data_IF_577024266147
#
_entry.id   IF_577024266147
#
_cell.length_a   1.000
_cell.length_b   1.000
_cell.length_c   1.000
_cell.angle_alpha   90.00
_cell.angle_beta   90.00
_cell.angle_gamma   90.00
#
_symmetry.space_group_name_H-M   'P 1'
#
loop_
_entity.id
_entity.type
_entity.pdbx_description
1 polymer ?
#
# COMPACT_ATOMS: atom_id res chain seq x y z
N UNK A 1 -33.57 -9.26 -2.84
CA UNK A 1 -32.27 -9.21 -2.30
C UNK A 1 -31.10 -9.81 -2.99
N UNK A 2 -30.28 -8.94 -2.83
CA UNK A 2 -28.78 -9.16 -3.70
C UNK A 2 -28.26 -10.23 -3.22
N UNK A 3 -28.05 -11.21 -4.38
CA UNK A 3 -27.58 -12.98 -4.09
C UNK A 3 -26.09 -12.45 -3.26
N UNK A 4 -25.53 -13.27 -2.22
CA UNK A 4 -24.64 -13.38 -1.20
C UNK A 4 -23.78 -14.08 -1.73
N UNK A 5 -22.63 -13.41 -2.39
CA UNK A 5 -21.61 -14.38 -3.21
C UNK A 5 -20.21 -14.42 -2.14
N UNK A 6 -19.78 -15.58 -1.42
CA UNK A 6 -18.73 -16.11 -1.28
C UNK A 6 -17.24 -16.34 -2.28
N UNK A 7 -16.08 -16.14 -2.08
CA UNK A 7 -15.23 -16.82 -2.53
C UNK A 7 -14.03 -17.76 -1.90
N UNK A 8 -13.43 -18.35 -2.76
CA UNK A 8 -12.34 -19.52 -2.18
C UNK A 8 -11.58 -19.51 -3.09
N UNK A 9 -10.05 -19.01 -2.54
CA UNK A 9 -8.92 -19.06 -3.08
C UNK A 9 -8.93 -20.95 -3.51
N UNK A 10 -8.84 -21.29 -4.73
CA UNK A 10 -8.98 -22.88 -5.06
C UNK A 10 -7.70 -22.84 -5.70
N UNK A 11 -7.04 -23.76 -5.47
CA UNK A 11 -5.69 -23.90 -5.78
C UNK A 11 -5.86 -25.52 -6.45
N UNK A 12 -6.83 -26.39 -6.10
CA UNK A 12 -7.30 -27.65 -6.47
C UNK A 12 -6.09 -29.00 -5.15
N UNK A 13 -5.68 -28.42 -4.41
CA UNK A 13 -4.74 -28.90 -3.48
C UNK A 13 -5.89 -29.44 -2.34
N UNK A 14 -4.82 -30.11 -1.74
CA UNK A 14 -5.49 -30.91 -0.29
C UNK A 14 -6.37 -30.04 0.57
N UNK A 15 -5.64 -28.66 1.24
CA UNK A 15 -6.51 -27.71 2.21
C UNK A 15 -7.49 -26.80 1.20
N UNK A 16 -7.22 -26.69 0.17
CA UNK A 16 -8.12 -25.83 -0.70
C UNK A 16 -9.10 -26.51 -1.41
N UNK A 17 -9.18 -27.77 -1.60
CA UNK A 17 -10.13 -28.41 -2.03
C UNK A 17 -11.08 -28.95 -0.53
N UNK A 18 -10.66 -29.38 0.64
CA UNK A 18 -11.29 -29.46 1.69
C UNK A 18 -11.92 -27.86 2.44
N UNK A 19 -11.75 -26.77 2.14
CA UNK A 19 -12.35 -25.61 2.34
C UNK A 19 -13.24 -25.41 1.84
N UNK A 20 -12.84 -25.29 0.37
CA UNK A 20 -14.48 -25.28 -0.57
C UNK A 20 -15.38 -26.34 -0.37
N UNK A 21 -15.29 -27.34 -0.19
CA UNK A 21 -16.18 -28.63 0.05
C UNK A 21 -16.88 -27.68 1.85
N UNK A 22 -15.90 -28.09 2.72
CA UNK A 22 -16.76 -27.35 3.52
C UNK A 22 -17.78 -26.15 3.66
N UNK A 23 -17.50 -24.91 2.72
CA UNK A 23 -18.04 -23.83 2.49
C UNK A 23 -19.06 -23.91 1.90
N UNK A 24 -18.95 -24.71 0.72
CA UNK A 24 -20.58 -25.38 0.11
C UNK A 24 -21.28 -26.22 0.76
N UNK A 25 -20.86 -26.70 2.01
CA UNK A 25 -21.79 -27.44 2.91
C UNK A 25 -22.65 -26.60 4.01
N UNK A 26 -21.78 -25.80 3.91
CA UNK A 26 -22.26 -24.38 4.78
C UNK A 26 -23.20 -23.39 4.00
N UNK A 27 -22.58 -22.72 2.95
CA UNK A 27 -23.41 -21.93 2.13
C UNK A 27 -24.65 -22.71 0.90
N UNK A 28 -24.74 -23.78 1.16
CA UNK A 28 -26.06 -24.84 0.60
C UNK A 28 -27.36 -24.27 0.94
N UNK A 29 -27.56 -24.49 2.77
CA UNK A 29 -28.72 -24.05 3.41
C UNK A 29 -28.97 -22.74 3.70
N UNK A 30 -27.96 -21.87 3.08
CA UNK A 30 -27.93 -20.61 3.20
C UNK A 30 -28.18 -19.82 2.30
N UNK A 31 -28.65 -20.48 1.20
CA UNK A 31 -28.70 -19.67 -0.45
C UNK A 31 -27.42 -18.68 -0.56
N UNK A 32 -26.32 -19.14 0.02
CA UNK A 32 -25.03 -18.16 -0.78
C UNK A 32 -24.40 -19.06 -2.29
N UNK A 33 -24.19 -17.94 -2.90
CA UNK A 33 -23.52 -18.40 -3.97
C UNK A 33 -21.90 -18.74 -3.70
N UNK A 34 -20.85 -20.17 -3.83
CA UNK A 34 -19.63 -20.04 -3.91
C UNK A 34 -18.93 -20.03 -5.06
N UNK A 35 -17.73 -19.32 -5.40
CA UNK A 35 -17.11 -18.92 -6.29
C UNK A 35 -15.74 -19.87 -6.05
N UNK A 36 -15.35 -20.93 -6.56
CA UNK A 36 -13.96 -21.55 -6.37
C UNK A 36 -12.70 -20.69 -7.22
N UNK A 37 -11.95 -19.93 -6.79
CA UNK A 37 -11.33 -19.06 -7.84
C UNK A 37 -9.93 -19.47 -8.24
N UNK A 38 -9.32 -20.29 -9.22
CA UNK A 38 -8.37 -20.71 -9.68
C UNK A 38 -7.31 -19.75 -10.39
N UNK A 39 -6.69 -19.36 -9.85
CA UNK A 39 -4.74 -18.76 -10.93
C UNK A 39 -4.29 -19.82 -11.70
N UNK A 40 -3.90 -19.37 -12.80
CA UNK A 40 -2.70 -20.47 -13.41
C UNK A 40 -1.85 -18.86 -13.93
N UNK A 41 -0.47 -19.40 -13.08
CA UNK A 41 0.51 -18.89 -12.58
C UNK A 41 1.40 -19.11 -14.27
N UNK A 42 0.98 -19.98 -15.18
CA UNK A 42 1.98 -20.47 -16.27
C UNK A 42 3.81 -20.68 -15.81
N UNK A 43 3.64 -21.43 -14.56
CA UNK A 43 5.13 -21.41 -13.94
C UNK A 43 5.52 -22.92 -14.42
N UNK A 44 4.48 -23.95 -14.34
CA UNK A 44 4.12 -25.76 -14.35
C UNK A 44 3.76 -25.79 -15.85
N UNK A 45 4.19 -27.23 -16.01
CA UNK A 45 4.23 -28.02 -17.21
C UNK A 45 2.81 -28.33 -16.87
N UNK A 46 2.43 -28.59 -15.93
CA UNK A 46 0.81 -29.43 -15.17
C UNK A 46 -0.25 -28.61 -14.84
N UNK A 47 -0.32 -27.01 -14.67
CA UNK A 47 -0.77 -26.31 -14.76
C UNK A 47 -2.32 -26.12 -15.41
N UNK A 48 -2.46 -26.77 -16.64
CA UNK A 48 -3.46 -26.69 -17.51
C UNK A 48 -4.29 -28.18 -16.90
N UNK A 49 -3.57 -28.53 -16.69
CA UNK A 49 -3.81 -30.25 -16.33
C UNK A 49 -4.81 -29.77 -14.89
N UNK A 50 -4.39 -29.03 -13.93
CA UNK A 50 -4.61 -28.44 -12.66
C UNK A 50 -5.94 -27.69 -12.63
N UNK A 51 -6.43 -26.96 -14.12
CA UNK A 51 -7.38 -26.30 -14.23
C UNK A 51 -7.89 -27.09 -14.73
N UNK A 52 -8.01 -28.10 -15.58
CA UNK A 52 -9.27 -29.11 -15.90
C UNK A 52 -9.84 -29.69 -15.01
N UNK A 53 -8.74 -30.41 -13.93
CA UNK A 53 -9.12 -31.12 -13.05
C UNK A 53 -9.96 -30.58 -11.96
N UNK A 54 -9.87 -28.82 -11.40
CA UNK A 54 -10.28 -28.19 -11.00
C UNK A 54 -11.90 -27.80 -11.21
N UNK A 55 -12.05 -27.84 -12.31
CA UNK A 55 -13.26 -26.99 -13.06
C UNK A 55 -14.10 -28.65 -13.54
N UNK A 56 -13.79 -29.57 -13.61
CA UNK A 56 -14.52 -30.65 -13.68
C UNK A 56 -15.00 -31.59 -12.18
N UNK A 57 -14.04 -30.98 -10.95
CA UNK A 57 -14.29 -31.37 -9.64
C UNK A 57 -16.03 -30.74 -9.43
N UNK A 58 -15.55 -29.22 -9.63
CA UNK A 58 -16.96 -27.83 -9.57
C UNK A 58 -18.28 -28.76 -10.40
N UNK A 59 -17.91 -28.99 -11.59
CA UNK A 59 -19.10 -28.72 -12.38
C UNK A 59 -19.68 -30.29 -11.76
N UNK A 60 -19.07 -31.45 -11.19
CA UNK A 60 -19.33 -32.65 -10.58
C UNK A 60 -20.22 -32.35 -9.40
N UNK A 61 -20.05 -31.07 -8.49
CA UNK A 61 -20.49 -30.45 -7.25
C UNK A 61 -21.58 -29.62 -7.64
N UNK A 62 -21.78 -29.18 -8.45
CA UNK A 62 -22.71 -28.16 -9.24
C UNK A 62 -24.05 -29.39 -9.60
N UNK A 63 -23.29 -30.89 -10.84
CA UNK A 63 -24.37 -31.42 -10.75
C UNK A 63 -25.19 -31.93 -9.40
N UNK A 64 -24.73 -31.79 -8.31
CA UNK A 64 -25.04 -32.77 -7.08
C UNK A 64 -26.17 -31.53 -6.37
N UNK A 65 -26.21 -30.49 -6.72
CA UNK A 65 -27.23 -29.26 -6.04
C UNK A 65 -26.18 -28.04 -5.44
N UNK A 66 -24.72 -28.86 -5.66
CA UNK A 66 -23.95 -27.63 -4.47
C UNK A 66 -23.56 -26.37 -5.29
N UNK A 67 -23.72 -25.32 -4.72
CA UNK A 67 -23.95 -23.87 -5.23
C UNK A 67 -22.87 -23.58 -5.32
N UNK A 68 -21.79 -24.27 -6.10
CA UNK A 68 -20.51 -23.51 -7.16
C UNK A 68 -20.52 -23.19 -8.08
N UNK A 69 -19.53 -22.48 -8.29
CA UNK A 69 -18.89 -21.87 -9.82
C UNK A 69 -17.79 -21.94 -9.88
N UNK A 70 -17.13 -22.70 -11.06
CA UNK A 70 -15.51 -22.34 -11.01
C UNK A 70 -15.59 -20.99 -11.76
N UNK A 71 -14.21 -20.50 -11.72
CA UNK A 71 -13.72 -19.18 -12.13
C UNK A 71 -12.06 -19.16 -11.93
N UNK A 72 -11.48 -19.08 -13.34
CA UNK A 72 -10.46 -19.38 -13.39
C UNK A 72 -9.86 -18.34 -14.32
N UNK A 73 -8.24 -17.33 -14.01
CA UNK A 73 -7.68 -16.86 -14.51
C UNK A 73 -6.25 -17.10 -14.94
N UNK A 74 -5.50 -16.88 -16.09
CA UNK A 74 -4.33 -17.16 -16.53
C UNK A 74 -3.76 -16.23 -16.76
N UNK A 75 -2.72 -16.23 -15.82
CA UNK A 75 -1.43 -14.63 -15.98
C UNK A 75 -0.45 -14.85 -16.88
N UNK A 76 -0.80 -14.11 -18.12
CA UNK A 76 0.18 -13.77 -19.05
C UNK A 76 1.38 -12.99 -19.02
N UNK A 77 1.76 -12.00 -17.73
CA UNK A 77 2.86 -11.58 -17.28
C UNK A 77 4.15 -12.13 -16.77
N UNK A 78 5.54 -12.15 -16.79
CA UNK A 78 6.38 -12.82 -15.89
C UNK A 78 6.68 -12.10 -15.36
N UNK A 79 7.68 -12.56 -14.00
CA UNK A 79 8.66 -11.62 -13.47
C UNK A 79 9.36 -10.68 -14.37
N UNK A 80 10.19 -9.66 -13.37
CA UNK A 80 11.21 -8.68 -14.10
C UNK A 80 12.57 -9.71 -14.16
N UNK A 81 13.15 -8.93 -14.67
CA UNK A 81 14.85 -9.47 -14.09
C UNK A 81 15.15 -9.19 -12.89
N UNK A 82 15.59 -9.82 -11.95
CA UNK A 82 15.81 -9.28 -10.89
C UNK A 82 14.77 -9.21 -9.66
N UNK A 83 13.71 -9.66 -10.33
CA UNK A 83 12.46 -9.41 -9.81
C UNK A 83 12.48 -11.18 -9.01
N UNK A 84 12.12 -11.10 -7.62
CA UNK A 84 11.69 -12.19 -7.11
C UNK A 84 10.64 -13.01 -7.62
N UNK A 85 10.67 -14.35 -7.92
CA UNK A 85 9.30 -15.07 -8.26
C UNK A 85 8.38 -15.27 -7.88
N UNK A 86 8.93 -15.90 -6.38
CA UNK A 86 7.65 -16.15 -5.40
C UNK A 86 7.13 -14.86 -5.08
N UNK A 87 7.40 -13.80 -4.79
CA UNK A 87 6.74 -12.66 -4.77
C UNK A 87 6.02 -11.98 -5.81
N UNK A 88 6.52 -12.18 -6.50
CA UNK A 88 6.02 -11.57 -7.67
C UNK A 88 4.26 -12.55 -8.11
N UNK A 89 4.53 -13.98 -7.78
CA UNK A 89 3.80 -14.88 -8.52
C UNK A 89 2.52 -14.59 -6.74
N UNK A 90 2.81 -14.44 -5.79
CA UNK A 90 2.10 -14.04 -4.74
C UNK A 90 1.29 -12.93 -4.82
N UNK A 91 2.15 -11.94 -5.57
CA UNK A 91 1.17 -10.51 -5.32
C UNK A 91 0.56 -10.33 -6.88
N UNK A 92 0.79 -11.30 -8.33
CA UNK A 92 -0.03 -11.64 -9.10
C UNK A 92 -1.39 -12.32 -8.82
N UNK A 93 -0.98 -13.43 -7.75
CA UNK A 93 -2.04 -14.39 -7.23
C UNK A 93 -3.27 -13.28 -6.71
N UNK A 94 -2.62 -12.91 -5.88
CA UNK A 94 -4.00 -11.84 -5.36
C UNK A 94 -4.81 -10.56 -5.70
N UNK A 95 -3.81 -9.97 -6.89
CA UNK A 95 -4.41 -8.93 -7.31
C UNK A 95 -5.59 -10.14 -8.36
N UNK A 96 -5.31 -11.02 -9.21
CA UNK A 96 -6.20 -11.83 -9.68
C UNK A 96 -7.13 -12.42 -9.24
N UNK A 97 -6.75 -13.24 -7.68
CA UNK A 97 -8.09 -13.66 -6.71
C UNK A 97 -8.82 -12.17 -7.01
N UNK A 98 -8.41 -10.90 -6.17
CA UNK A 98 -9.54 -10.01 -6.35
C UNK A 98 -10.09 -9.23 -7.09
N UNK A 99 -9.63 -8.79 -8.35
CA UNK A 99 -10.48 -9.20 -9.59
C UNK A 99 -11.70 -9.98 -10.08
N UNK A 100 -11.44 -10.97 -10.09
CA UNK A 100 -12.24 -12.16 -10.08
C UNK A 100 -13.17 -12.46 -8.81
N UNK A 101 -12.84 -12.00 -7.82
CA UNK A 101 -14.19 -11.86 -6.69
C UNK A 101 -14.69 -11.02 -7.25
N UNK A 102 -14.55 -9.19 -7.00
CA UNK A 102 -14.83 -8.43 -7.25
C UNK A 102 -16.15 -8.16 -8.52
N UNK A 103 -15.62 -8.60 -9.66
CA UNK A 103 -16.08 -8.73 -10.80
C UNK A 103 -17.79 -9.60 -10.80
N UNK A 104 -17.47 -10.47 -9.68
CA UNK A 104 -18.69 -11.62 -9.73
C UNK A 104 -19.49 -11.34 -8.13
N UNK A 105 -19.45 -9.68 -7.80
CA UNK A 105 -19.63 -9.40 -6.95
C UNK A 105 -19.44 -10.17 -5.16
N UNK A 106 -18.44 -10.77 -5.47
CA UNK A 106 -17.76 -11.16 -3.76
C UNK A 106 -17.07 -9.99 -3.17
N UNK A 107 -17.22 -9.65 -1.75
CA UNK A 107 -16.08 -8.91 -1.09
C UNK A 107 -15.67 -9.82 -0.13
N UNK A 108 -15.78 -11.47 -0.11
CA UNK A 108 -15.24 -11.99 0.91
C UNK A 108 -14.77 -13.50 0.27
N UNK A 109 -13.09 -13.31 0.38
CA UNK A 109 -12.25 -14.36 -0.15
C UNK A 109 -11.63 -15.10 1.07
N UNK A 110 -12.42 -16.04 0.94
CA UNK A 110 -11.31 -17.23 1.85
C UNK A 110 -10.34 -17.86 1.53
N UNK A 111 -9.17 -18.32 2.09
CA UNK A 111 -8.00 -19.00 2.40
C UNK A 111 -7.59 -20.13 3.41
N UNK A 112 -7.16 -21.13 2.34
CA UNK A 112 -6.71 -22.22 3.32
C UNK A 112 -5.75 -22.26 4.20
N UNK A 113 -5.29 -21.70 4.97
CA UNK A 113 -4.04 -21.67 5.40
C UNK A 113 -4.53 -21.98 6.95
N UNK A 114 -3.62 -22.93 7.64
CA UNK A 114 -4.05 -23.98 8.40
C UNK A 114 -2.75 -23.08 9.64
N UNK A 115 -3.06 -23.65 10.52
CA UNK A 115 -2.18 -23.71 12.08
C UNK A 115 -0.64 -24.03 11.77
N UNK A 116 -0.40 -24.91 10.55
CA UNK A 116 1.22 -24.94 10.83
C UNK A 116 1.47 -24.24 9.79
N UNK A 117 0.92 -23.39 8.68
CA UNK A 117 1.21 -22.39 8.05
C UNK A 117 1.69 -20.79 9.02
N UNK A 118 0.79 -20.93 9.98
CA UNK A 118 0.58 -19.25 10.93
C UNK A 118 2.27 -19.86 11.55
N UNK A 119 2.75 -20.82 11.95
CA UNK A 119 3.84 -21.54 12.95
C UNK A 119 4.89 -21.04 12.14
N UNK A 120 5.02 -21.92 11.01
CA UNK A 120 6.08 -21.12 9.51
C UNK A 120 6.23 -20.01 9.22
N UNK A 121 5.17 -19.54 9.02
CA UNK A 121 5.11 -17.73 8.78
C UNK A 121 6.30 -16.79 9.77
N UNK A 122 5.52 -17.62 11.14
CA UNK A 122 6.38 -16.79 12.12
C UNK A 122 7.52 -17.44 12.31
N UNK A 123 8.06 -18.59 12.38
CA UNK A 123 9.35 -19.15 12.29
C UNK A 123 10.60 -18.69 11.42
N UNK A 124 9.91 -17.97 10.00
CA UNK A 124 10.52 -18.02 9.28
C UNK A 124 10.72 -16.15 8.70
N UNK A 125 9.59 -15.23 9.64
CA UNK A 125 9.97 -13.81 10.14
C UNK A 125 10.70 -13.80 11.01
N UNK A 126 10.79 -14.47 12.03
CA UNK A 126 11.62 -14.73 13.64
C UNK A 126 13.37 -15.13 12.34
N UNK A 127 13.78 -15.73 11.91
CA UNK A 127 14.80 -15.94 11.52
C UNK A 127 15.18 -14.71 10.13
N UNK A 128 14.41 -13.79 9.62
CA UNK A 128 15.04 -12.66 9.37
C UNK A 128 14.96 -11.70 10.04
N UNK A 129 15.31 -11.96 11.38
CA UNK A 129 15.18 -10.79 12.16
C UNK A 129 13.83 -9.64 12.08
N UNK A 130 12.66 -10.54 12.03
CA UNK A 130 11.48 -9.75 12.01
C UNK A 130 10.92 -8.64 13.36
N UNK A 131 10.43 -7.38 13.34
CA UNK A 131 9.74 -7.25 14.34
C UNK A 131 8.77 -7.81 15.23
N UNK A 132 7.77 -7.02 15.56
CA UNK A 132 6.38 -7.76 16.19
C UNK A 132 5.80 -7.65 15.25
N UNK A 133 5.34 -6.54 14.45
CA UNK A 133 4.48 -6.51 13.57
C UNK A 133 4.73 -7.93 12.29
N UNK A 134 6.14 -8.33 11.77
CA UNK A 134 6.43 -9.29 10.70
C UNK A 134 6.08 -10.44 11.83
N UNK A 135 6.46 -10.90 13.20
CA UNK A 135 6.10 -11.90 14.04
C UNK A 135 4.60 -11.89 14.15
N UNK A 136 4.04 -11.32 13.86
CA UNK A 136 2.56 -11.15 13.67
C UNK A 136 1.70 -12.04 12.30
N UNK A 137 2.61 -12.54 11.87
CA UNK A 137 2.21 -13.39 10.65
C UNK A 137 1.17 -13.01 9.77
N UNK A 138 -0.16 -13.90 9.86
CA UNK A 138 -1.08 -14.07 9.23
C UNK A 138 -2.49 -13.85 10.14
N UNK A 139 -3.10 -12.39 9.60
CA UNK A 139 -3.94 -12.50 10.53
C UNK A 139 -5.38 -13.04 10.27
N UNK A 140 -6.57 -13.30 11.03
CA UNK A 140 -7.63 -14.32 11.12
C UNK A 140 -8.35 -13.97 9.89
N UNK A 141 -8.35 -12.59 9.58
CA UNK A 141 -9.19 -11.25 8.30
C UNK A 141 -8.19 -9.88 8.50
N UNK A 142 -8.40 -9.73 6.86
CA UNK A 142 -8.05 -8.22 6.80
C UNK A 142 -8.77 -7.96 5.40
N UNK A 143 -9.35 -6.42 5.49
CA UNK A 143 -10.15 -5.54 4.49
C UNK A 143 -8.97 -4.97 4.23
N UNK A 144 -8.76 -5.19 2.44
CA UNK A 144 -8.24 -4.76 1.99
C UNK A 144 -8.19 -4.25 0.39
N UNK A 145 -8.07 -3.30 -0.26
CA UNK A 145 -8.57 -2.72 -1.61
C UNK A 145 -10.36 -3.38 -1.97
N UNK A 146 -10.82 -3.39 -1.34
CA UNK A 146 -12.81 -4.28 -1.49
C UNK A 146 -12.83 -5.03 -0.93
N UNK A 147 -11.81 -5.92 -0.82
CA UNK A 147 -12.33 -7.18 -0.45
C UNK A 147 -11.46 -7.72 0.88
N UNK A 148 -12.71 -8.78 1.47
CA UNK A 148 -11.95 -9.11 3.32
C UNK A 148 -11.35 -10.79 2.98
N UNK A 149 -10.26 -10.55 3.47
CA UNK A 149 -9.29 -11.63 3.01
C UNK A 149 -9.90 -12.59 4.39
N UNK A 150 -10.17 -13.59 4.57
CA UNK A 150 -10.55 -14.51 5.87
C UNK A 150 -9.87 -15.95 5.76
N UNK A 151 -9.37 -16.63 6.84
CA UNK A 151 -8.58 -17.65 6.98
C UNK A 151 -9.30 -18.64 8.08
N UNK A 152 -10.15 -19.07 8.10
CA UNK A 152 -11.29 -19.56 8.76
C UNK A 152 -10.04 -20.87 9.63
N UNK A 153 -9.48 -21.43 9.33
CA UNK A 153 -8.84 -22.31 9.49
C UNK A 153 -7.72 -22.28 9.85
N UNK A 154 -7.27 -21.04 10.33
CA UNK A 154 -5.76 -20.01 11.17
C UNK A 154 -5.56 -21.05 12.45
N UNK A 155 -6.42 -21.57 13.40
CA UNK A 155 -6.16 -22.14 14.39
C UNK A 155 -6.29 -23.71 14.17
N UNK A 156 -6.49 -24.22 13.14
CA UNK A 156 -6.98 -25.92 12.73
C UNK A 156 -5.30 -26.06 12.69
N UNK A 157 -5.28 -27.73 13.46
CA UNK A 157 -4.43 -28.64 13.02
C UNK A 157 -4.56 -29.04 11.76
N UNK A 158 -3.07 -29.07 10.82
CA UNK A 158 -3.04 -29.69 9.85
C UNK A 158 -4.03 -30.77 10.19
N UNK A 159 -3.72 -32.17 10.59
CA UNK A 159 -4.50 -33.25 10.80
C UNK A 159 -5.95 -33.16 11.15
N UNK A 160 -6.41 -31.75 11.59
CA UNK A 160 -7.86 -32.04 11.52
C UNK A 160 -8.55 -32.14 9.70
N UNK A 161 -7.51 -31.14 8.80
CA UNK A 161 -8.23 -31.06 7.65
C UNK A 161 -7.69 -32.21 6.57
N UNK A 162 -6.48 -33.44 7.18
CA UNK A 162 -6.41 -34.38 6.65
C UNK A 162 -7.29 -36.01 7.00
N UNK A 163 -8.23 -35.61 8.45
CA UNK A 163 -9.81 -35.88 8.78
C UNK A 163 -10.39 -36.03 7.80
N UNK A 164 -10.60 -34.70 7.47
CA UNK A 164 -11.93 -34.29 7.34
C UNK A 164 -11.67 -34.92 5.56
N UNK A 165 -10.74 -34.42 4.92
CA UNK A 165 -10.23 -35.25 3.14
C UNK A 165 -11.07 -36.36 3.73
N UNK A 166 -10.14 -37.30 4.22
CA UNK A 166 -10.43 -38.25 4.30
C UNK A 166 -12.11 -39.22 4.48
N UNK A 167 -12.82 -38.42 5.51
CA UNK A 167 -13.73 -38.69 6.05
C UNK A 167 -14.78 -38.12 4.73
N UNK A 168 -14.41 -37.35 4.33
CA UNK A 168 -15.28 -37.18 2.75
C UNK A 168 -14.93 -37.32 1.31
N UNK A 169 -14.25 -38.06 1.64
CA UNK A 169 -13.16 -38.69 0.37
C UNK A 169 -12.81 -37.91 -0.72
N UNK A 170 -12.64 -36.56 -0.39
CA UNK A 170 -12.03 -35.47 -1.41
C UNK A 170 -10.69 -35.95 -2.38
N UNK A 171 -11.19 -35.71 -3.47
CA UNK A 171 -9.93 -36.02 -4.30
C UNK A 171 -9.24 -34.77 -4.72
N UNK A 172 -8.22 -34.16 -4.19
CA UNK A 172 -7.12 -33.45 -4.60
C UNK A 172 -5.45 -33.62 -5.63
N UNK A 173 -5.43 -32.63 -6.17
CA UNK A 173 -4.21 -32.73 -6.83
C UNK A 173 -3.23 -32.39 -5.85
N UNK A 174 -2.25 -33.30 -6.04
CA UNK A 174 -0.93 -32.88 -5.37
C UNK A 174 0.46 -33.00 -6.27
N UNK A 175 0.81 -31.03 -5.97
CA UNK A 175 1.23 -30.60 -6.62
C UNK A 175 3.22 -30.81 -6.01
N UNK A 176 3.60 -31.85 -7.05
CA UNK A 176 5.32 -31.92 -6.96
C UNK A 176 5.87 -30.46 -6.38
N UNK A 177 5.72 -29.46 -7.53
CA UNK A 177 6.45 -28.53 -7.07
C UNK A 177 6.16 -28.03 -5.55
N UNK A 178 6.11 -28.58 -4.78
CA UNK A 178 5.96 -27.70 -3.31
C UNK A 178 7.70 -28.41 -2.34
N UNK A 179 8.18 -29.49 -3.41
CA UNK A 179 9.10 -30.05 -3.22
C UNK A 179 10.65 -29.20 -2.95
N UNK A 180 10.52 -28.30 -4.14
CA UNK A 180 11.54 -27.34 -4.60
C UNK A 180 12.47 -26.82 -3.63
N UNK A 181 13.30 -27.13 -2.86
CA UNK A 181 14.21 -26.18 -1.82
C UNK A 181 14.90 -24.98 -1.59
N UNK A 182 14.63 -24.42 -3.26
CA UNK A 182 14.90 -23.10 -3.67
C UNK A 182 13.93 -22.25 -2.53
N UNK A 183 12.55 -22.27 -2.20
CA UNK A 183 12.27 -21.44 -1.98
C UNK A 183 12.12 -22.25 -0.14
N UNK A 184 12.68 -21.10 0.43
CA UNK A 184 12.49 -20.67 1.91
C UNK A 184 11.27 -21.52 3.27
N UNK A 185 10.11 -21.78 2.52
CA UNK A 185 9.22 -22.43 3.06
C UNK A 185 9.18 -24.05 3.12
N UNK A 186 10.23 -24.29 1.43
CA UNK A 186 10.23 -25.91 1.35
C UNK A 186 11.11 -26.38 1.95
N UNK A 187 12.32 -25.43 2.08
CA UNK A 187 13.57 -26.01 3.08
C UNK A 187 13.01 -25.90 4.50
N UNK A 188 11.86 -25.13 5.01
CA UNK A 188 11.74 -25.44 6.19
C UNK A 188 10.84 -26.69 6.75
N UNK A 189 10.08 -26.81 5.52
CA UNK A 189 9.32 -27.92 6.02
C UNK A 189 9.74 -29.31 5.48
N UNK A 190 11.19 -29.41 4.76
CA UNK A 190 11.66 -30.66 4.83
C UNK A 190 12.97 -30.79 5.52
N UNK A 191 13.41 -29.59 5.88
CA UNK A 191 14.64 -30.31 6.73
C UNK A 191 15.01 -29.73 8.55
N UNK A 192 14.17 -28.58 8.38
CA UNK A 192 14.01 -28.04 9.80
C UNK A 192 12.52 -28.62 10.55
N UNK A 193 11.46 -28.58 10.17
CA UNK A 193 10.18 -28.67 10.83
C UNK A 193 10.05 -30.43 10.97
N UNK A 194 10.84 -31.49 10.24
CA UNK A 194 10.71 -32.67 11.20
C UNK A 194 11.29 -32.83 12.45
N UNK A 195 12.79 -32.25 12.37
CA UNK A 195 13.85 -32.37 13.50
C UNK A 195 13.19 -31.52 14.22
N UNK A 196 12.42 -30.19 14.12
CA UNK A 196 11.78 -29.46 15.57
C UNK A 196 10.76 -30.23 16.04
N UNK A 197 9.73 -30.98 15.07
CA UNK A 197 8.60 -31.55 16.13
C UNK A 197 9.09 -32.57 16.78
N UNK A 198 9.88 -33.08 16.36
CA UNK A 198 10.58 -34.71 17.07
C UNK A 198 11.09 -34.09 18.57
N UNK A 199 11.56 -32.86 18.48
CA UNK A 199 12.24 -32.15 19.62
C UNK A 199 11.34 -31.76 20.85
N UNK A 200 9.99 -30.93 19.61
CA UNK A 200 9.25 -30.21 20.44
C UNK A 200 7.70 -30.41 19.87
N UNK A 201 7.32 -31.61 20.34
CA UNK A 201 5.89 -32.32 20.00
C UNK A 201 4.74 -30.91 19.83
N UNK A 202 5.04 -30.07 20.89
CA UNK A 202 4.03 -29.00 20.30
C UNK A 202 4.39 -27.84 19.67
N UNK A 203 5.39 -27.69 19.46
CA UNK A 203 5.99 -26.73 18.32
C UNK A 203 4.88 -25.68 17.31
N UNK A 204 3.89 -26.57 16.78
CA UNK A 204 3.29 -26.04 15.59
C UNK A 204 2.64 -25.12 16.69
N UNK A 205 1.59 -25.94 17.50
CA UNK A 205 0.70 -24.52 18.37
C UNK A 205 1.36 -23.49 19.05
N UNK A 206 2.62 -23.94 19.75
CA UNK A 206 3.63 -22.80 20.79
C UNK A 206 3.90 -21.72 20.04
N UNK A 207 3.89 -22.39 18.53
CA UNK A 207 4.79 -20.61 17.56
C UNK A 207 3.04 -20.18 16.76
N UNK A 208 2.46 -20.90 16.98
CA UNK A 208 1.06 -20.25 16.79
C UNK A 208 0.44 -19.25 17.59
N UNK A 209 0.52 -19.67 18.72
CA UNK A 209 0.12 -18.97 20.01
C UNK A 209 1.55 -17.39 20.31
N UNK A 210 2.67 -17.89 19.70
CA UNK A 210 3.45 -16.87 19.47
C UNK A 210 3.26 -16.15 18.66
N UNK A 211 2.68 -16.56 17.93
CA UNK A 211 2.48 -15.28 16.51
C UNK A 211 0.61 -14.65 16.95
N UNK A 212 0.04 -14.80 18.03
CA UNK A 212 -1.46 -14.26 18.28
C UNK A 212 -0.54 -13.76 19.15
N UNK A 213 0.13 -13.77 20.11
CA UNK A 213 0.72 -12.75 21.00
C UNK A 213 0.80 -11.57 20.05
N UNK A 214 2.06 -11.64 19.35
CA UNK A 214 2.38 -10.54 18.59
C UNK A 214 1.26 -9.63 18.40
N UNK A 215 0.30 -10.43 17.58
CA UNK A 215 -1.01 -9.96 16.73
C UNK A 215 -0.95 -9.21 17.81
N UNK A 216 -1.41 -9.10 19.27
CA UNK A 216 -1.95 -8.43 20.39
C UNK A 216 -1.39 -7.52 20.58
N UNK A 217 0.20 -7.62 20.87
CA UNK A 217 1.13 -6.53 20.84
C UNK A 217 1.22 -5.63 19.64
N UNK A 218 1.00 -5.97 18.37
CA UNK A 218 1.20 -5.23 17.38
C UNK A 218 -0.40 -3.80 17.12
N UNK A 219 -1.14 -4.27 17.35
CA UNK A 219 -2.53 -4.09 18.01
C UNK A 219 -2.23 -2.99 18.98
N UNK A 220 -1.98 -2.74 20.03
CA UNK A 220 -1.76 -1.84 21.00
C UNK A 220 -0.53 -0.88 20.87
N UNK A 221 0.75 -1.38 19.83
CA UNK A 221 1.56 -0.79 19.26
C UNK A 221 1.05 0.42 18.12
N UNK A 222 -0.09 0.04 17.46
CA UNK A 222 -1.19 0.85 16.71
C UNK A 222 -1.52 1.71 17.17
N UNK A 223 -2.57 1.38 18.50
CA UNK A 223 -3.56 2.22 19.32
C UNK A 223 -2.35 3.29 19.81
N UNK A 224 -1.46 2.72 20.46
CA UNK A 224 -0.15 3.78 20.80
C UNK A 224 0.11 4.88 19.61
N UNK A 225 0.66 4.54 18.90
CA UNK A 225 0.99 5.17 17.48
C UNK A 225 -0.57 6.15 16.70
N UNK A 226 -1.23 5.77 16.94
CA UNK A 226 -3.10 6.64 16.84
C UNK A 226 -2.74 7.64 18.04
N UNK A 227 -2.46 7.45 19.42
CA UNK A 227 -2.47 8.74 20.02
C UNK A 227 -1.01 9.63 19.91
N UNK A 228 0.10 9.44 19.40
CA UNK A 228 1.29 9.65 19.20
C UNK A 228 1.41 10.78 18.23
N UNK A 229 0.88 10.06 16.65
CA UNK A 229 1.26 10.89 15.68
C UNK A 229 0.88 12.02 15.43
N UNK A 230 -0.82 12.44 15.92
CA UNK A 230 -1.60 13.53 16.02
C UNK A 230 -0.60 14.79 16.72
N UNK A 231 0.28 14.11 17.85
CA UNK A 231 1.26 15.39 18.52
C UNK A 231 2.53 15.72 17.92
N UNK A 232 3.05 14.81 17.10
CA UNK A 232 4.26 14.53 16.72
C UNK A 232 4.28 14.76 15.34
N UNK A 233 3.22 14.92 14.19
CA UNK A 233 3.03 14.96 13.05
C UNK A 233 2.12 15.42 12.15
N UNK A 234 2.52 16.30 11.08
CA UNK A 234 1.10 16.85 10.25
C UNK A 234 1.22 15.39 8.90
N UNK A 235 0.23 16.34 8.21
CA UNK A 235 -0.03 15.63 6.98
C UNK A 235 1.19 15.36 6.39
N UNK A 236 2.31 16.26 6.18
CA UNK A 236 3.54 16.80 5.31
C UNK A 236 4.76 16.10 6.10
N UNK A 237 4.67 16.11 7.24
CA UNK A 237 5.97 16.04 7.74
C UNK A 237 5.75 15.87 9.21
N UNK A 238 6.98 14.81 9.93
CA UNK A 238 7.22 15.00 11.66
C UNK A 238 8.10 16.07 11.99
N UNK A 239 7.20 16.42 13.10
CA UNK A 239 8.04 17.48 14.19
C UNK A 239 9.17 16.61 14.67
N UNK A 240 10.73 17.24 14.67
CA UNK A 240 11.45 16.22 15.32
C UNK A 240 11.69 16.58 16.49
N UNK A 241 11.11 18.04 17.15
CA UNK A 241 11.37 17.80 18.58
C UNK A 241 10.51 17.58 19.40
N UNK A 242 8.82 17.64 18.47
CA UNK A 242 8.07 16.88 19.18
C UNK A 242 8.29 15.40 19.53
N UNK A 243 8.41 14.62 17.97
CA UNK A 243 9.08 13.50 18.26
C UNK A 243 9.89 13.24 19.46
N UNK A 244 11.03 13.74 19.58
CA UNK A 244 12.29 13.41 20.39
C UNK A 244 11.89 13.65 21.62
N UNK A 245 11.02 14.58 21.73
CA UNK A 245 9.93 14.78 23.54
C UNK A 245 9.54 13.54 24.00
N UNK A 246 9.24 12.43 23.15
CA UNK A 246 8.06 10.88 23.31
C UNK A 246 9.61 9.97 23.82
N UNK A 247 9.56 9.35 24.96
CA UNK A 247 10.10 7.98 25.10
C UNK A 247 10.68 7.12 24.44
N UNK A 248 12.05 6.46 24.74
CA UNK A 248 12.74 5.86 23.19
C UNK A 248 11.56 5.28 23.05
N UNK A 249 11.22 4.52 23.52
CA UNK A 249 9.99 3.04 22.85
C UNK A 249 8.94 3.69 22.40
N UNK A 250 8.10 4.54 22.44
CA UNK A 250 6.88 5.55 22.19
C UNK A 250 7.53 6.24 20.17
N UNK A 251 9.02 6.89 20.51
CA UNK A 251 9.43 7.62 19.94
C UNK A 251 9.85 6.55 18.53
N UNK A 252 10.34 5.51 18.88
CA UNK A 252 10.33 4.26 17.45
C UNK A 252 8.92 3.96 16.88
N UNK A 253 8.02 3.59 17.93
CA UNK A 253 6.76 3.25 17.45
C UNK A 253 6.24 4.56 16.15
N UNK A 254 6.09 5.63 16.76
CA UNK A 254 5.83 6.73 16.19
C UNK A 254 5.90 6.75 15.03
N UNK A 255 8.18 6.62 14.87
CA UNK A 255 8.66 6.49 13.53
C UNK A 255 7.95 5.77 12.26
N UNK A 256 7.81 4.61 13.02
CA UNK A 256 7.74 3.35 12.56
C UNK A 256 6.31 3.51 12.04
N UNK A 257 5.27 3.96 12.39
CA UNK A 257 3.86 4.55 12.30
C UNK A 257 3.99 5.02 10.57
N UNK A 258 4.89 6.60 10.80
CA UNK A 258 4.64 7.52 10.01
C UNK A 258 5.38 6.69 8.84
N UNK A 259 6.14 6.11 9.22
CA UNK A 259 7.09 5.61 7.61
C UNK A 259 5.91 4.87 7.05
N UNK A 260 5.62 4.23 7.70
CA UNK A 260 4.55 3.10 7.43
C UNK A 260 3.48 3.62 6.43
N UNK A 261 2.49 4.94 6.59
CA UNK A 261 1.76 5.84 6.44
C UNK A 261 2.43 6.51 4.91
N UNK A 262 4.02 7.09 5.11
CA UNK A 262 4.31 7.30 3.84
C UNK A 262 4.65 6.58 2.67
N UNK A 263 5.55 5.42 3.06
CA UNK A 263 5.65 4.25 2.23
C UNK A 263 4.56 3.45 1.73
N UNK A 264 3.74 3.50 2.00
CA UNK A 264 2.02 2.15 1.87
C UNK A 264 2.74 0.74 2.36
N UNK A 265 4.18 0.77 2.88
CA UNK A 265 4.41 -0.36 3.57
C UNK A 265 5.51 -0.03 4.61
N UNK A 266 5.40 -1.45 5.44
CA UNK A 266 6.87 -1.98 6.56
C UNK A 266 8.09 -0.68 6.00
N UNK A 267 8.93 0.20 7.18
CA UNK A 267 10.20 0.34 6.41
C UNK A 267 11.38 -0.24 6.78
N UNK A 268 12.02 -0.29 6.03
CA UNK A 268 14.21 -0.95 6.57
C UNK A 268 14.07 -0.71 7.90
N UNK A 269 14.19 -1.97 8.78
CA UNK A 269 15.07 -2.11 9.66
C UNK A 269 16.00 -0.85 10.39
N UNK A 270 17.03 -1.27 9.25
CA UNK A 270 18.12 0.06 9.10
C UNK A 270 17.83 1.37 8.75
N UNK A 271 17.38 1.78 7.68
CA UNK A 271 16.23 3.19 7.69
C UNK A 271 16.02 3.39 9.18
N UNK A 272 15.28 2.77 9.82
CA UNK A 272 14.55 3.20 11.15
C UNK A 272 15.68 3.48 12.21
N UNK A 273 16.35 2.53 11.90
CA UNK A 273 17.96 2.77 13.29
C UNK A 273 18.65 4.11 12.71
N UNK A 274 19.12 4.14 12.02
CA UNK A 274 19.96 5.39 11.12
C UNK A 274 19.02 6.22 11.14
N UNK A 275 17.29 6.37 11.49
CA UNK A 275 16.86 7.76 11.64
C UNK A 275 16.81 8.29 12.92
N UNK A 276 16.49 7.43 13.82
CA UNK A 276 16.96 7.25 15.44
C UNK A 276 18.11 7.89 15.60
N UNK A 277 19.64 7.19 15.65
CA UNK A 277 20.66 7.73 15.49
C UNK A 277 20.81 9.15 14.87
N UNK A 278 20.28 9.71 13.52
CA UNK A 278 21.25 10.97 12.74
C UNK A 278 19.98 11.74 12.69
N UNK A 279 18.75 11.88 13.07
CA UNK A 279 17.70 12.78 13.12
C UNK A 279 17.97 13.75 13.82
N UNK A 280 18.24 15.19 14.06
CA UNK A 280 18.82 16.26 14.24
C UNK A 280 17.41 17.49 14.10
N UNK A 281 17.10 18.43 15.44
CA UNK A 281 16.99 19.10 14.81
C UNK A 281 17.82 20.62 13.69
N UNK A 282 18.59 20.25 13.99
CA UNK A 282 19.70 21.54 13.58
C UNK A 282 20.51 21.40 11.82
N UNK A 283 20.51 20.16 12.18
CA UNK A 283 20.84 19.51 10.73
C UNK A 283 19.82 19.37 9.06
N UNK A 284 20.31 19.83 8.23
CA UNK A 284 19.69 19.63 6.68
C UNK A 284 19.98 17.89 6.63
N UNK A 285 19.61 16.77 6.20
CA UNK A 285 19.82 15.64 5.85
C UNK A 285 18.91 15.31 5.40
N UNK A 286 19.71 13.95 4.34
CA UNK A 286 19.10 12.93 3.49
C UNK A 286 19.00 11.59 3.15
N UNK A 287 18.21 10.81 3.51
CA UNK A 287 18.30 9.37 3.23
C UNK A 287 17.63 9.10 2.22
N UNK A 288 17.98 7.99 1.80
CA UNK A 288 17.37 7.09 0.58
C UNK A 288 16.17 6.58 1.19
N UNK A 289 14.93 6.36 0.57
CA UNK A 289 14.25 5.34 0.71
C UNK A 289 13.13 4.56 -0.07
N UNK A 290 12.15 4.08 0.24
CA UNK A 290 11.64 3.21 -0.67
C UNK A 290 10.79 4.46 -1.89
N UNK A 291 10.89 4.28 -3.17
CA UNK A 291 9.99 5.37 -3.95
C UNK A 291 10.79 6.42 -3.65
N UNK A 292 11.68 7.01 -3.32
CA UNK A 292 11.86 8.66 -2.72
C UNK A 292 12.94 8.72 -1.73
N UNK A 293 13.22 9.50 -1.48
CA UNK A 293 13.57 10.34 -0.53
C UNK A 293 13.42 10.85 1.26
N UNK A 294 13.94 10.68 2.16
CA UNK A 294 13.73 11.16 3.31
C UNK A 294 14.52 12.02 3.29
N UNK A 295 13.73 13.55 4.38
CA UNK A 295 14.36 14.80 3.98
C UNK A 295 14.29 15.85 5.46
N UNK A 296 15.58 15.98 5.99
CA UNK A 296 14.96 17.17 7.35
C UNK A 296 15.81 18.79 7.17
N UNK A 297 14.88 19.22 7.44
CA UNK A 297 14.31 20.47 7.31
C UNK A 297 13.91 21.50 8.15
N UNK A 298 14.66 22.33 9.01
CA UNK A 298 13.92 23.23 9.93
C UNK A 298 13.56 22.44 10.99
N UNK A 299 14.11 21.51 11.86
CA UNK A 299 12.73 20.64 12.55
C UNK A 299 11.91 19.57 12.04
N UNK A 300 12.15 19.05 11.12
CA UNK A 300 11.05 19.04 10.38
C UNK A 300 11.42 17.77 9.21
N UNK A 301 10.97 16.41 9.63
CA UNK A 301 11.48 15.43 8.99
C UNK A 301 10.30 14.90 7.27
N UNK A 302 10.54 15.11 6.35
CA UNK A 302 9.80 15.08 5.11
C UNK A 302 9.69 13.50 3.97
N UNK A 303 9.13 13.05 3.53
CA UNK A 303 8.95 12.04 2.41
C UNK A 303 9.02 12.98 1.25
N UNK A 304 9.54 12.75 0.45
CA UNK A 304 9.56 13.35 -1.31
C UNK A 304 9.74 12.04 -2.16
N UNK A 305 8.24 11.73 -2.58
CA UNK A 305 8.09 10.70 -3.65
C UNK A 305 9.42 10.83 -4.78
N UNK A 306 9.59 9.97 -5.32
CA UNK A 306 10.55 9.69 -6.92
C UNK A 306 9.56 10.66 -8.03
N UNK A 307 8.63 10.36 -7.93
CA UNK A 307 7.35 10.62 -8.44
C UNK A 307 7.48 12.49 -8.57
N UNK A 308 7.56 13.75 -7.70
CA UNK A 308 7.95 14.87 -7.82
C UNK A 308 9.15 15.39 -7.75
N UNK A 309 10.44 14.55 -8.25
CA UNK A 309 11.14 15.28 -8.76
C UNK A 309 11.30 16.22 -9.62
N UNK A 310 12.05 16.98 -10.01
CA UNK A 310 11.89 18.50 -10.88
C UNK A 310 11.98 17.73 -12.82
N UNK A 311 10.80 18.08 -13.22
CA UNK A 311 11.01 17.81 -15.09
C UNK A 311 11.15 19.12 -15.22
N UNK A 312 12.03 19.15 -16.19
CA UNK A 312 11.63 20.65 -16.67
C UNK A 312 10.99 20.51 -18.29
N UNK A 313 10.13 21.35 -18.79
CA UNK A 313 8.89 21.13 -19.33
C UNK A 313 8.81 22.51 -19.96
N UNK A 314 8.28 22.49 -21.82
CA UNK A 314 8.18 23.43 -22.69
C UNK A 314 6.57 24.40 -21.69
N UNK A 315 7.08 25.89 -22.24
CA UNK A 315 6.17 26.84 -21.69
C UNK A 315 4.95 26.68 -22.85
N UNK A 316 3.61 26.29 -21.42
CA UNK A 316 2.42 26.38 -21.98
C UNK A 316 1.39 27.27 -21.61
N UNK A 317 0.62 27.67 -22.70
CA UNK A 317 -0.67 28.94 -21.94
C UNK A 317 -1.68 27.89 -21.84
N UNK A 318 -2.18 28.63 -20.53
CA UNK A 318 -3.39 27.79 -20.11
C UNK A 318 -4.54 28.91 -19.58
N UNK A 319 -5.90 28.30 -19.37
CA UNK A 319 -7.08 29.10 -19.06
C UNK A 319 -7.28 28.60 -17.62
N UNK A 320 -7.02 28.89 -16.28
CA UNK A 320 -7.08 28.41 -15.07
C UNK A 320 -8.84 30.04 -14.29
N UNK A 321 -9.34 30.43 -15.31
CA UNK A 321 -10.61 30.84 -15.05
C UNK A 321 -11.63 30.06 -14.60
N UNK A 322 -11.66 28.89 -14.80
CA UNK A 322 -13.33 27.88 -14.42
C UNK A 322 -12.33 26.92 -13.43
N UNK A 323 -13.44 27.13 -12.34
CA UNK A 323 -13.07 26.27 -11.37
C UNK A 323 -13.06 24.94 -11.62
N UNK A 324 -12.38 23.63 -11.03
CA UNK A 324 -11.64 22.17 -11.25
C UNK A 324 -10.37 22.47 -11.17
N UNK A 325 -10.22 20.87 -11.35
CA UNK A 325 -8.77 20.55 -11.96
C UNK A 325 -8.50 20.51 -13.19
N UNK A 326 -7.27 21.20 -13.10
CA UNK A 326 -6.21 21.17 -14.67
C UNK A 326 -5.26 20.80 -14.58
N UNK A 327 -5.30 19.58 -15.60
CA UNK A 327 -3.78 18.51 -15.42
C UNK A 327 -2.94 19.27 -16.43
N UNK A 328 -1.62 19.15 -16.25
CA UNK A 328 -0.42 19.25 -17.03
C UNK A 328 0.77 18.06 -16.53
N UNK A 329 0.45 17.43 -17.96
CA UNK A 329 1.19 16.35 -18.19
C UNK A 329 2.49 16.58 -17.83
N UNK A 330 3.14 17.53 -18.63
CA UNK A 330 4.51 17.94 -18.49
C UNK A 330 4.99 18.32 -17.35
N UNK A 331 4.52 18.53 -16.39
CA UNK A 331 5.27 18.90 -14.93
C UNK A 331 4.36 17.51 -13.70
N UNK A 332 3.93 16.83 -13.87
CA UNK A 332 3.42 15.35 -13.58
C UNK A 332 2.16 16.08 -12.39
N UNK A 333 1.27 17.08 -12.67
CA UNK A 333 0.35 17.57 -11.68
C UNK A 333 -0.53 18.24 -12.38
N UNK A 334 -1.42 18.62 -11.50
CA UNK A 334 -2.15 20.28 -11.71
C UNK A 334 -2.51 20.97 -11.09
N UNK A 335 -3.15 21.95 -11.45
CA UNK A 335 -3.87 22.99 -10.70
C UNK A 335 -5.08 22.50 -10.10
N UNK A 336 -5.35 22.84 -8.64
CA UNK A 336 -7.00 22.97 -7.91
C UNK A 336 -7.35 24.42 -8.31
N UNK A 337 -8.46 24.83 -8.78
CA UNK A 337 -8.84 26.33 -9.10
C UNK A 337 -10.08 26.21 -8.20
N UNK A 338 -10.36 27.52 -7.16
CA UNK A 338 -11.42 27.29 -6.96
C UNK A 338 -11.63 29.02 -6.49
N UNK A 339 -13.20 29.02 -6.85
CA UNK A 339 -13.72 30.51 -6.37
C UNK A 339 -13.56 30.82 -4.85
N UNK A 340 -12.55 32.06 -4.97
CA UNK A 340 -12.75 33.01 -3.49
C UNK A 340 -12.81 34.26 -3.65
N UNK A 341 -13.44 34.93 -2.50
CA UNK A 341 -13.78 36.24 -2.10
C UNK A 341 -12.35 37.35 -1.98
N UNK A 342 -10.89 37.08 -1.92
CA UNK A 342 -10.72 37.87 -1.24
C UNK A 342 -9.14 36.83 -1.73
N UNK A 343 -8.00 38.02 -2.14
CA UNK A 343 -6.08 37.36 -1.98
C UNK A 343 -6.51 36.36 -3.38
N UNK A 344 -7.20 36.30 -4.49
CA UNK A 344 -7.53 36.07 -5.47
C UNK A 344 -6.63 36.40 -6.45
N UNK A 345 -6.45 35.61 -7.74
CA UNK A 345 -6.39 36.34 -8.76
C UNK A 345 -7.76 36.65 -9.76
N UNK A 346 -7.66 37.96 -10.43
CA UNK A 346 -9.13 38.06 -11.08
C UNK A 346 -9.18 37.28 -12.28
N UNK A 347 -10.61 36.54 -12.30
CA UNK A 347 -10.96 35.86 -13.29
C UNK A 347 -10.10 36.05 -15.02
N UNK A 348 -10.76 37.43 -15.30
CA UNK A 348 -10.31 38.31 -16.86
C UNK A 348 -8.77 37.70 -16.87
N UNK A 349 -7.82 38.12 -15.49
CA UNK A 349 -6.54 37.64 -15.93
C UNK A 349 -6.04 35.89 -15.92
N UNK A 350 -7.13 35.45 -15.21
CA UNK A 350 -6.74 34.03 -14.91
C UNK A 350 -6.72 33.24 -16.32
N UNK A 351 -7.69 34.01 -17.62
CA UNK A 351 -8.18 33.32 -18.66
C UNK A 351 -6.68 32.79 -19.91
N UNK A 352 -6.06 34.00 -19.35
CA UNK A 352 -4.30 33.93 -20.24
C UNK A 352 -3.56 33.82 -19.76
N UNK A 353 -3.07 33.04 -19.28
CA UNK A 353 -1.83 32.26 -18.47
C UNK A 353 -0.78 31.95 -18.87
N UNK A 354 0.31 31.81 -18.29
CA UNK A 354 1.77 31.22 -19.33
C UNK A 354 2.41 30.31 -18.18
N UNK A 355 2.22 28.93 -17.99
CA UNK A 355 2.97 28.57 -17.45
C UNK A 355 4.39 27.79 -18.07
N UNK A 356 5.30 27.84 -17.28
CA UNK A 356 7.11 27.76 -17.24
C UNK A 356 7.87 27.23 -16.66
N UNK A 357 9.08 27.05 -16.61
CA UNK A 357 9.76 27.07 -15.80
C UNK A 357 10.68 27.75 -15.07
N UNK A 358 11.19 27.95 -13.85
CA UNK A 358 11.62 29.03 -12.79
C UNK A 358 13.30 29.45 -13.71
N UNK A 359 12.82 31.00 -14.14
CA UNK A 359 14.24 31.54 -14.32
C UNK A 359 14.83 32.55 -13.04
N UNK A 360 15.99 32.49 -13.44
CA UNK A 360 17.12 33.07 -12.30
C UNK A 360 16.81 34.57 -11.85
N UNK A 361 16.24 35.26 -12.93
CA UNK A 361 15.85 36.44 -12.87
C UNK A 361 14.19 36.81 -12.17
N UNK A 362 13.44 35.94 -11.65
CA UNK A 362 12.21 36.09 -11.37
C UNK A 362 12.41 36.52 -10.13
N UNK A 363 11.22 37.45 -9.86
CA UNK A 363 10.91 38.42 -8.76
C UNK A 363 9.75 38.48 -7.98
N UNK A 364 9.19 38.06 -7.14
CA UNK A 364 8.04 37.80 -6.41
C UNK A 364 7.57 38.86 -5.33
N UNK A 365 7.02 39.20 -5.17
CA UNK A 365 6.10 39.86 -4.02
C UNK A 365 5.25 39.42 -2.79
N UNK A 366 6.13 39.12 -1.72
CA UNK A 366 5.38 38.21 -0.39
C UNK A 366 3.64 39.05 0.16
N UNK A 367 3.94 40.11 -0.43
CA UNK A 367 3.12 41.00 0.38
C UNK A 367 2.57 42.34 0.02
N UNK A 368 1.75 43.09 -0.25
CA UNK A 368 0.79 44.49 -0.02
C UNK A 368 2.70 45.48 0.59
N UNK A 369 3.37 46.18 0.16
CA UNK A 369 3.83 46.93 0.45
C UNK A 369 5.52 46.47 1.19
N UNK A 370 5.66 45.38 0.61
CA UNK A 370 7.11 45.19 0.59
C UNK A 370 7.71 45.15 -0.95
N UNK A 371 8.91 45.10 -1.02
CA UNK A 371 9.74 45.03 -2.16
C UNK A 371 9.51 43.37 -2.93
N UNK A 372 9.71 43.79 -4.13
CA UNK A 372 9.65 42.29 -4.77
C UNK A 372 11.19 42.08 -4.73
N UNK A 373 11.46 40.47 -4.48
CA UNK A 373 12.56 39.57 -4.21
C UNK A 373 12.90 38.77 -5.32
N UNK A 374 14.11 38.34 -5.39
CA UNK A 374 14.50 36.97 -5.99
C UNK A 374 13.62 35.87 -5.27
N UNK A 375 13.34 34.81 -5.86
CA UNK A 375 12.60 33.39 -5.74
C UNK A 375 13.59 33.06 -4.51
N UNK A 376 15.10 33.06 -4.61
CA UNK A 376 15.82 32.72 -3.59
C UNK A 376 15.17 33.25 -2.53
N UNK A 377 15.37 34.33 -2.52
CA UNK A 377 15.27 34.67 -0.65
C UNK A 377 13.71 35.02 -0.47
N UNK A 378 12.93 34.70 -0.70
CA UNK A 378 11.12 34.69 -0.36
C UNK A 378 11.14 33.52 -0.29
N UNK A 379 11.62 32.29 -1.12
CA UNK A 379 11.47 31.07 -0.56
C UNK A 379 12.49 30.47 0.90
N UNK A 380 13.40 31.21 0.94
CA UNK A 380 14.06 31.34 2.34
C UNK A 380 13.63 31.76 3.37
N UNK A 381 12.87 32.55 3.27
CA UNK A 381 11.97 33.68 4.29
C UNK A 381 10.93 32.99 4.69
N UNK A 382 9.99 32.61 3.53
CA UNK A 382 8.68 31.38 3.57
C UNK A 382 8.92 29.70 4.07
N UNK A 383 9.95 29.81 4.38
CA UNK A 383 10.54 28.87 4.56
C UNK A 383 10.39 27.35 3.89
N UNK A 384 9.86 27.59 2.62
CA UNK A 384 9.78 26.32 1.68
C UNK A 384 11.37 25.33 1.31
N UNK A 385 11.15 24.36 1.09
CA UNK A 385 12.62 23.33 1.25
C UNK A 385 12.55 23.35 -0.35
N UNK A 386 13.57 23.45 -0.93
CA UNK A 386 14.27 23.25 -2.44
C UNK A 386 13.02 22.05 -2.79
N UNK A 387 13.05 21.27 -2.73
CA UNK A 387 12.21 20.07 -3.26
C UNK A 387 10.78 20.44 -3.24
N UNK A 388 10.15 21.38 -2.29
CA UNK A 388 8.82 21.70 -2.66
C UNK A 388 8.75 22.88 -3.47
N UNK A 389 9.51 23.46 -3.93
CA UNK A 389 9.41 24.67 -5.43
C UNK A 389 8.78 23.84 -6.70
N UNK A 390 9.02 22.80 -6.78
CA UNK A 390 8.57 22.14 -7.87
C UNK A 390 7.04 22.29 -8.21
N UNK A 391 6.96 22.56 -9.57
CA UNK A 391 5.34 22.80 -10.51
C UNK A 391 6.52 24.53 -11.19
N UNK A 392 5.24 24.53 -12.29
CA UNK A 392 5.20 25.48 -13.19
C UNK A 392 5.35 26.92 -12.56
N UNK A 393 5.48 28.00 -12.90
CA UNK A 393 5.76 29.41 -12.41
C UNK A 393 4.16 30.08 -13.50
N UNK A 394 3.63 30.26 -12.84
CA UNK A 394 2.42 31.12 -13.52
C UNK A 394 2.51 32.38 -14.03
N UNK A 395 2.77 32.80 -15.30
CA UNK A 395 2.86 34.13 -15.79
C UNK A 395 1.86 34.76 -15.99
N UNK A 396 1.60 36.10 -16.02
CA UNK A 396 0.85 36.92 -17.05
C UNK A 396 1.72 38.28 -17.67
N UNK A 397 1.49 38.56 -18.81
CA UNK A 397 2.40 39.33 -19.89
C UNK A 397 3.98 39.10 -19.16
N UNK A 398 4.57 38.21 -19.05
CA UNK A 398 5.99 37.93 -18.87
C UNK A 398 6.39 38.37 -17.52
N UNK A 399 5.68 38.55 -16.45
CA UNK A 399 5.27 38.49 -14.89
C UNK A 399 4.99 37.58 -13.89
N UNK A 400 5.52 36.85 -13.28
CA UNK A 400 5.03 35.82 -12.45
C UNK A 400 4.05 36.58 -11.51
N UNK A 401 2.71 35.71 -11.53
CA UNK A 401 1.35 36.16 -10.79
C UNK A 401 1.38 34.76 -9.91
N UNK A 402 1.79 33.86 -10.42
CA UNK A 402 2.22 32.35 -8.52
C UNK A 402 2.98 31.76 -9.15
N UNK A 403 3.42 31.92 -8.10
CA UNK A 403 5.00 30.78 -7.36
C UNK A 403 4.61 29.45 -6.87
N UNK A 404 4.79 28.35 -7.11
CA UNK A 404 3.73 27.02 -5.72
C UNK A 404 5.41 27.15 -4.78
N UNK A 405 4.37 26.98 -3.74
CA UNK A 405 4.81 27.12 -2.33
C UNK A 405 5.45 28.65 -1.88
N UNK A 406 4.84 29.81 -3.09
CA UNK A 406 4.49 31.32 -2.46
C UNK A 406 3.32 31.74 -2.23
N UNK A 407 2.19 31.01 -3.23
CA UNK A 407 1.14 31.19 -3.77
C UNK A 407 0.88 32.61 -4.76
N UNK A 408 0.26 33.24 -4.83
CA UNK A 408 0.19 34.45 -5.89
C UNK A 408 0.84 35.78 -4.99
N UNK A 409 1.53 36.66 -6.13
CA UNK A 409 1.98 37.57 -6.09
C UNK A 409 1.27 38.59 -5.82
N UNK A 410 1.80 39.56 -4.92
CA UNK A 410 0.74 40.34 -4.07
C UNK A 410 0.49 41.86 -5.01
N UNK A 411 1.41 42.04 -6.13
CA UNK A 411 0.82 42.93 -7.00
C UNK A 411 0.42 42.48 -8.17
N UNK A 412 -0.37 41.17 -8.23
CA UNK A 412 -1.59 40.52 -8.79
C UNK A 412 -2.82 40.24 -8.28
N UNK A 413 -2.64 40.31 -7.11
CA UNK A 413 -4.37 39.99 -6.67
C UNK A 413 -5.46 41.22 -6.68
N UNK A 414 -6.25 40.23 -7.37
CA UNK A 414 -7.36 41.24 -7.76
C UNK A 414 -8.12 42.31 -6.72
N UNK A 415 -8.55 42.91 -7.06
CA UNK A 415 -9.58 44.30 -6.32
C UNK A 415 -10.37 43.39 -5.57
N UNK A 416 -10.92 44.68 -4.66
CA UNK A 416 -11.60 44.19 -3.95
C UNK A 416 -13.29 44.18 -4.63
N UNK A 417 -13.98 43.02 -4.35
CA UNK A 417 -15.28 43.13 -5.18
C UNK A 417 -15.24 42.10 -6.76
N UNK A 418 -13.96 42.14 -7.21
CA UNK A 418 -13.52 41.59 -8.47
C UNK A 418 -13.57 39.93 -8.50
N UNK A 419 -14.42 39.39 -9.08
CA UNK A 419 -14.68 37.86 -9.38
C UNK A 419 -13.18 37.44 -9.18
N UNK A 420 -13.18 36.33 -8.57
CA UNK A 420 -11.34 36.28 -8.18
C UNK A 420 -11.28 34.43 -7.62
N UNK A 421 -9.62 33.85 -8.49
CA UNK A 421 -9.57 32.48 -8.12
C UNK A 421 -8.79 32.27 -7.61
N UNK A 422 -8.55 31.31 -6.64
CA UNK A 422 -7.04 30.53 -5.72
C UNK A 422 -6.85 29.88 -7.10
N UNK A 423 -5.37 29.30 -6.76
CA UNK A 423 -5.09 28.62 -7.57
C UNK A 423 -4.16 27.34 -6.36
N UNK A 424 -3.98 26.03 -6.61
CA UNK A 424 -3.38 24.87 -5.57
C UNK A 424 -2.23 24.35 -6.41
N UNK A 425 -1.31 23.69 -6.72
CA UNK A 425 -0.28 23.30 -7.48
C UNK A 425 -0.73 22.15 -6.39
N UNK A 426 -0.85 20.87 -7.31
CA UNK A 426 -0.87 19.55 -6.71
C UNK A 426 -0.02 18.42 -7.71
N UNK A 427 0.92 17.78 -7.06
CA UNK A 427 1.45 16.39 -8.15
C UNK A 427 0.68 15.43 -8.23
N UNK A 428 0.99 14.39 -9.20
CA UNK A 428 -0.18 13.12 -9.32
C UNK A 428 0.91 12.41 -8.51
#
# INVERSE_FOLDING_TARGET
>A
MAERVVAVAFSGGRDSTALLHATLAVAQPLGVRVLALHVHHGLSAHADGWLRKGDDLCRRWARRGLPVQFVAQVLEQRPARGESVESWARQARYRALRQMALDRGADLVLLAHHRRDQAETFLLQALRGGGVAALSAMPRSIRRDGVTWARPWLSEPREAIEAYVRRHRLRHIDDDTNDDPRFARNRLRASVWPALQQAFPDAEAALANAARWAQEAAAGLDEWAAVDLPAVATEDALDIAAWRSLTPARRSNALRAWLRQRFGKTAPVSLVARLQDELSERASMRWPAPAGELRSYRGRLCYEPDARRRHSAPSVWADLSHSGVHEFAAWRGGFVVEPVTSNGLAVTMAARLLLRDRHAGDRFQAGPGRPPRSLKLQYQSAGVPAWQRAGPIVCHDGVPVFVPGLGIDARARAAEGEPQVRFVWRFD
#
